data_IF_778613480812
#
_entry.id   IF_778613480812
#
_cell.length_a   1.000
_cell.length_b   1.000
_cell.length_c   1.000
_cell.angle_alpha   90.00
_cell.angle_beta   90.00
_cell.angle_gamma   90.00
#
_symmetry.space_group_name_H-M   'P 1'
#
loop_
_entity.id
_entity.type
_entity.pdbx_description
1 polymer ?
#
# COMPACT_ATOMS: atom_id res chain seq x y z
N UNK A 1 -34.82 14.33 18.86
CA UNK A 1 -33.40 14.56 18.79
C UNK A 1 -32.76 13.31 19.03
N UNK A 2 -31.48 12.95 18.44
CA UNK A 2 -30.73 12.54 18.19
C UNK A 2 -29.78 12.62 18.20
N UNK A 3 -28.43 11.92 19.15
CA UNK A 3 -27.51 11.50 18.74
C UNK A 3 -25.86 12.74 18.15
N UNK A 4 -25.78 13.23 19.18
CA UNK A 4 -24.22 14.31 19.22
C UNK A 4 -23.09 13.97 19.78
N UNK A 5 -23.30 12.58 20.28
CA UNK A 5 -21.97 12.30 20.84
C UNK A 5 -21.30 11.42 20.47
N UNK A 6 -21.10 10.56 19.42
CA UNK A 6 -20.07 9.41 19.37
C UNK A 6 -18.52 10.07 18.11
N UNK A 7 -18.61 11.19 17.85
CA UNK A 7 -17.55 11.86 16.69
C UNK A 7 -16.47 12.03 17.87
N UNK A 8 -16.29 12.00 19.62
CA UNK A 8 -15.60 12.95 20.31
C UNK A 8 -14.60 11.48 20.95
N UNK A 9 -14.72 10.46 20.81
CA UNK A 9 -13.94 9.81 21.01
C UNK A 9 -12.77 8.63 19.76
N UNK A 10 -13.80 9.34 18.80
CA UNK A 10 -12.95 9.11 17.15
C UNK A 10 -11.63 9.76 16.75
N UNK A 11 -11.26 11.56 17.58
CA UNK A 11 -10.63 12.19 17.33
C UNK A 11 -9.34 11.74 18.83
N UNK A 12 -9.62 11.51 19.50
CA UNK A 12 -8.64 10.95 20.02
C UNK A 12 -8.16 9.91 19.93
N UNK A 13 -8.04 9.02 19.14
CA UNK A 13 -7.89 8.10 18.30
C UNK A 13 -6.56 8.55 17.12
N UNK A 14 -7.28 9.54 16.41
CA UNK A 14 -6.51 10.43 15.25
C UNK A 14 -5.07 10.69 15.77
N UNK A 15 -5.36 11.32 16.63
CA UNK A 15 -3.96 11.87 17.15
C UNK A 15 -2.72 10.83 17.73
N UNK A 16 -3.07 9.61 18.20
CA UNK A 16 -2.29 8.49 18.66
C UNK A 16 -1.78 8.32 17.18
N UNK A 17 -1.91 8.38 16.06
CA UNK A 17 -1.60 7.67 14.72
C UNK A 17 -0.54 8.62 14.35
N UNK A 18 -0.42 10.15 14.47
CA UNK A 18 0.68 10.91 14.32
C UNK A 18 1.48 10.73 15.44
N UNK A 19 1.47 10.56 16.42
CA UNK A 19 2.75 10.41 17.71
C UNK A 19 1.99 9.28 18.80
N UNK A 20 2.94 8.51 19.34
CA UNK A 20 2.80 7.40 19.91
C UNK A 20 2.24 6.20 19.66
N UNK A 21 2.85 5.26 19.61
CA UNK A 21 1.88 3.30 19.87
C UNK A 21 1.41 3.15 21.13
N UNK A 22 0.91 2.11 21.45
CA UNK A 22 0.51 1.60 22.55
C UNK A 22 -0.54 0.94 22.46
N UNK A 23 -1.00 -0.90 22.57
CA UNK A 23 -1.39 -1.99 22.46
C UNK A 23 -2.72 -2.25 22.82
N UNK A 24 -3.52 -2.95 22.51
CA UNK A 24 -4.39 -3.98 22.62
C UNK A 24 -5.41 -4.76 21.70
N UNK A 25 -5.75 -5.64 22.13
CA UNK A 25 -6.60 -6.65 21.28
C UNK A 25 -7.72 -7.72 21.27
N UNK A 26 -8.59 -8.04 21.06
CA UNK A 26 -9.49 -9.30 20.97
C UNK A 26 -10.88 -8.92 20.86
N UNK A 27 -12.11 -9.81 20.49
CA UNK A 27 -11.70 -11.29 19.82
C UNK A 27 -13.22 -11.38 19.18
N UNK A 28 -13.01 -13.23 18.57
CA UNK A 28 -13.97 -13.36 17.62
C UNK A 28 -14.64 -15.02 17.60
N UNK A 29 -15.75 -14.94 17.50
CA UNK A 29 -16.91 -15.97 18.09
C UNK A 29 -17.01 -16.52 16.42
N UNK A 30 -17.16 -17.70 16.08
CA UNK A 30 -17.78 -18.70 14.82
C UNK A 30 -18.93 -19.22 15.31
N UNK A 31 -19.80 -19.58 13.90
CA UNK A 31 -20.56 -20.28 14.01
C UNK A 31 -20.92 -21.65 12.72
N UNK A 32 -21.21 -22.37 13.24
CA UNK A 32 -20.83 -24.00 11.72
C UNK A 32 -22.77 -24.12 11.52
N UNK A 33 -22.65 -24.44 10.14
CA UNK A 33 -23.84 -24.91 9.83
C UNK A 33 -23.61 -26.23 8.38
N UNK A 34 -24.60 -26.40 8.04
CA UNK A 34 -24.56 -28.06 7.37
C UNK A 34 -24.79 -27.83 6.20
N UNK A 35 -24.09 -29.15 5.80
CA UNK A 35 -23.57 -29.45 4.26
C UNK A 35 -25.04 -29.70 3.37
N UNK A 36 -25.13 -29.36 2.09
CA UNK A 36 -25.79 -29.54 0.78
C UNK A 36 -24.62 -30.80 -0.31
N UNK A 37 -25.92 -31.55 -0.62
CA UNK A 37 -24.80 -32.78 -1.43
C UNK A 37 -24.97 -31.96 -2.97
N UNK A 38 -23.97 -31.78 -3.80
CA UNK A 38 -22.63 -32.50 -4.04
C UNK A 38 -22.56 -33.28 -5.20
N UNK A 39 -22.93 -32.61 -6.89
CA UNK A 39 -22.78 -32.75 -8.02
C UNK A 39 -22.09 -32.34 -9.02
N UNK A 40 -21.78 -30.94 -7.99
CA UNK A 40 -21.29 -29.72 -8.57
C UNK A 40 -19.80 -29.40 -8.84
N UNK A 41 -18.94 -30.55 -7.96
CA UNK A 41 -17.72 -30.44 -6.98
C UNK A 41 -16.46 -30.98 -7.90
N UNK A 42 -16.96 -31.88 -8.58
CA UNK A 42 -15.64 -32.09 -9.83
C UNK A 42 -15.25 -31.04 -10.66
N UNK A 43 -16.11 -30.18 -11.31
CA UNK A 43 -15.72 -29.12 -12.06
C UNK A 43 -14.82 -27.91 -10.90
N UNK A 44 -15.51 -27.94 -9.98
CA UNK A 44 -14.66 -27.11 -8.87
C UNK A 44 -13.22 -27.34 -8.62
N UNK A 45 -13.06 -28.44 -8.49
CA UNK A 45 -11.69 -29.14 -8.02
C UNK A 45 -10.51 -28.70 -8.91
N UNK A 46 -11.38 -29.00 -10.59
CA UNK A 46 -10.69 -29.01 -11.76
C UNK A 46 -10.00 -27.77 -11.77
N UNK A 47 -10.51 -26.56 -11.50
CA UNK A 47 -10.14 -24.80 -12.01
C UNK A 47 -9.18 -24.75 -10.77
N UNK A 48 -9.27 -25.09 -9.40
CA UNK A 48 -8.59 -24.65 -8.36
C UNK A 48 -6.99 -25.81 -8.73
N UNK A 49 -7.01 -27.03 -9.51
CA UNK A 49 -5.89 -27.41 -9.66
C UNK A 49 -5.15 -27.25 -10.44
N UNK A 50 -5.48 -26.74 -11.54
CA UNK A 50 -5.24 -25.79 -13.10
C UNK A 50 -4.23 -24.61 -12.01
N UNK A 51 -5.01 -23.85 -11.34
CA UNK A 51 -3.76 -22.73 -10.93
C UNK A 51 -2.87 -22.89 -9.75
N UNK A 52 -3.44 -24.43 -9.12
CA UNK A 52 -2.31 -24.59 -8.39
C UNK A 52 -1.05 -25.19 -8.98
N UNK A 53 -1.51 -25.94 -10.32
CA UNK A 53 -0.19 -26.58 -11.32
C UNK A 53 0.48 -25.41 -11.93
N UNK A 54 -0.26 -24.55 -12.34
CA UNK A 54 0.65 -22.86 -12.72
C UNK A 54 1.84 -22.02 -11.70
N UNK A 55 1.02 -22.11 -10.40
CA UNK A 55 2.06 -21.86 -9.51
C UNK A 55 2.87 -22.53 -9.17
N UNK A 56 2.71 -23.77 -9.03
CA UNK A 56 3.99 -25.28 -8.69
C UNK A 56 4.87 -24.69 -9.55
N UNK A 57 5.15 -24.64 -11.23
CA UNK A 57 5.36 -24.37 -11.93
C UNK A 57 6.20 -23.06 -11.74
N UNK A 58 5.46 -22.39 -11.42
CA UNK A 58 6.32 -20.56 -11.06
C UNK A 58 7.25 -20.77 -9.94
N UNK A 59 6.89 -21.53 -9.16
CA UNK A 59 7.92 -22.12 -7.89
C UNK A 59 8.92 -22.33 -8.34
N UNK A 60 8.98 -23.61 -9.24
CA UNK A 60 9.93 -24.39 -8.84
C UNK A 60 10.73 -23.58 -10.11
N UNK A 61 10.23 -22.45 -10.67
CA UNK A 61 11.23 -21.99 -11.81
C UNK A 61 12.25 -21.10 -11.26
N UNK A 62 11.65 -20.21 -9.77
CA UNK A 62 12.47 -19.86 -9.05
C UNK A 62 13.10 -19.63 -8.23
N UNK A 63 12.42 -21.18 -6.99
CA UNK A 63 12.92 -21.74 -6.07
C UNK A 63 12.76 -23.14 -6.25
N UNK A 64 13.48 -23.97 -7.17
CA UNK A 64 14.10 -25.34 -7.87
C UNK A 64 13.78 -26.68 -6.97
N UNK A 65 14.29 -25.97 -5.44
CA UNK A 65 14.45 -27.04 -4.23
C UNK A 65 13.31 -26.52 -3.02
N UNK A 66 11.97 -25.99 -3.94
CA UNK A 66 10.97 -26.03 -2.59
C UNK A 66 9.74 -27.14 -2.71
N UNK A 67 9.90 -27.12 -1.55
CA UNK A 67 8.57 -28.06 -1.05
C UNK A 67 7.31 -27.80 -1.34
N UNK A 68 6.60 -28.47 -2.09
CA UNK A 68 5.28 -28.51 -2.31
C UNK A 68 4.63 -29.82 -2.18
N UNK A 69 3.56 -29.12 -1.09
CA UNK A 69 2.43 -30.19 -0.74
C UNK A 69 0.72 -29.86 -0.82
N UNK A 70 -0.06 -30.96 -1.40
CA UNK A 70 -1.38 -30.50 -1.38
C UNK A 70 -2.02 -31.06 -1.47
N UNK A 71 -3.21 -31.20 -0.29
CA UNK A 71 -4.22 -31.76 0.44
C UNK A 71 -5.51 -31.09 0.18
N UNK A 72 -6.27 -31.99 -0.74
CA UNK A 72 -7.35 -31.02 -1.23
C UNK A 72 -7.47 -29.72 -1.78
N UNK A 73 -8.51 -29.54 -0.85
CA UNK A 73 -8.79 -27.86 -0.91
C UNK A 73 -7.64 -26.67 -0.47
N UNK A 74 -6.41 -27.24 -0.13
CA UNK A 74 -5.25 -26.71 0.34
C UNK A 74 -3.53 -26.94 -0.70
N UNK A 75 -2.81 -25.76 -0.75
CA UNK A 75 -1.64 -25.72 -1.55
C UNK A 75 -0.46 -25.39 -0.10
N UNK A 76 0.61 -25.85 0.03
CA UNK A 76 1.47 -24.84 0.77
C UNK A 76 2.96 -25.36 -0.49
N UNK A 77 3.45 -24.39 -0.50
CA UNK A 77 4.65 -24.35 -1.26
C UNK A 77 5.84 -23.68 -0.23
N UNK A 78 7.04 -24.63 0.16
CA UNK A 78 8.27 -23.91 1.63
C UNK A 78 9.30 -23.87 0.55
N UNK A 79 10.44 -23.08 0.56
CA UNK A 79 11.66 -23.28 0.73
C UNK A 79 12.18 -22.16 1.93
N UNK A 80 13.64 -22.45 2.13
CA UNK A 80 13.98 -22.05 3.68
C UNK A 80 13.14 -21.67 4.87
N UNK A 81 12.28 -22.19 4.88
CA UNK A 81 11.88 -21.40 6.03
C UNK A 81 12.50 -22.04 7.41
N UNK A 82 11.93 -21.20 8.42
CA UNK A 82 11.95 -21.41 9.49
C UNK A 82 11.37 -20.99 10.80
N UNK A 83 11.03 -21.71 12.08
CA UNK A 83 10.66 -21.10 13.06
C UNK A 83 10.90 -19.14 13.20
N UNK A 84 10.29 -18.49 13.69
CA UNK A 84 10.45 -17.12 13.97
C UNK A 84 10.13 -16.55 15.17
N UNK A 85 10.48 -15.91 15.87
CA UNK A 85 9.66 -15.29 17.04
C UNK A 85 9.13 -13.83 16.65
N UNK A 86 7.45 -13.90 16.34
CA UNK A 86 7.16 -12.04 16.26
C UNK A 86 7.37 -11.12 17.49
N UNK A 87 7.35 -9.83 17.25
CA UNK A 87 6.97 -8.96 17.89
C UNK A 87 6.23 -9.27 19.14
N UNK A 88 5.24 -10.11 19.00
CA UNK A 88 4.44 -10.67 19.93
C UNK A 88 4.86 -11.64 20.54
N UNK A 89 5.96 -12.24 20.40
CA UNK A 89 6.45 -13.38 20.73
C UNK A 89 6.10 -14.77 20.58
N UNK A 90 5.13 -14.70 19.60
CA UNK A 90 4.65 -15.97 19.20
C UNK A 90 5.57 -16.48 17.89
N UNK A 91 5.56 -17.66 18.40
CA UNK A 91 6.64 -18.45 17.35
C UNK A 91 5.67 -18.73 16.09
N UNK A 92 6.08 -18.41 14.87
CA UNK A 92 5.40 -18.68 13.02
C UNK A 92 6.22 -19.47 12.09
N UNK A 93 5.76 -19.90 11.48
CA UNK A 93 6.59 -19.96 10.33
C UNK A 93 6.81 -19.22 9.44
N UNK A 94 8.22 -18.41 9.21
CA UNK A 94 8.75 -17.83 8.39
C UNK A 94 9.73 -17.91 7.34
N UNK A 95 9.75 -17.36 6.62
CA UNK A 95 10.87 -17.24 5.49
C UNK A 95 11.89 -17.12 6.15
N UNK A 96 13.50 -17.60 5.95
CA UNK A 96 14.84 -16.98 5.73
C UNK A 96 15.47 -16.58 5.17
N UNK A 97 16.69 -16.14 4.84
CA UNK A 97 17.06 -15.33 3.49
C UNK A 97 17.04 -16.51 2.61
N UNK A 98 16.76 -15.51 1.13
CA UNK A 98 15.92 -15.54 -0.04
C UNK A 98 15.01 -17.17 0.05
N UNK A 99 14.67 -17.08 1.33
CA UNK A 99 13.02 -17.78 1.44
C UNK A 99 12.15 -17.65 0.60
N UNK A 100 10.94 -18.54 0.72
CA UNK A 100 9.59 -18.14 0.48
C UNK A 100 8.67 -19.11 1.37
N UNK A 101 7.43 -18.67 1.68
CA UNK A 101 6.35 -19.48 2.20
C UNK A 101 5.12 -19.14 1.41
N UNK A 102 4.28 -19.95 0.53
CA UNK A 102 2.85 -19.84 0.21
C UNK A 102 1.93 -20.54 0.63
N UNK A 103 0.89 -20.06 1.12
CA UNK A 103 -0.18 -20.78 1.79
C UNK A 103 -1.48 -20.72 0.70
N UNK A 104 -2.11 -21.45 0.33
CA UNK A 104 -3.35 -21.33 -0.61
C UNK A 104 -4.48 -22.37 -0.05
N UNK A 105 -5.46 -21.54 0.45
CA UNK A 105 -6.68 -22.56 0.54
C UNK A 105 -7.94 -22.30 -0.24
N UNK A 106 -8.72 -22.48 -0.48
CA UNK A 106 -10.07 -22.56 -1.55
C UNK A 106 -11.05 -22.67 -0.08
N UNK A 107 -12.18 -21.48 -0.15
CA UNK A 107 -12.78 -21.54 0.95
C UNK A 107 -14.20 -21.16 0.70
N UNK A 108 -15.12 -21.25 1.29
CA UNK A 108 -16.45 -21.00 0.78
C UNK A 108 -16.81 -19.92 0.73
N UNK A 109 -17.78 -19.20 -0.12
CA UNK A 109 -18.29 -17.87 0.04
C UNK A 109 -17.56 -17.37 -0.83
N UNK A 110 -17.36 -15.48 0.12
CA UNK A 110 -17.07 -14.57 -0.30
C UNK A 110 -16.31 -14.45 0.63
N UNK A 111 -15.01 -13.44 0.83
CA UNK A 111 -14.50 -13.52 1.86
C UNK A 111 -14.59 -12.10 2.64
N UNK A 112 -14.70 -12.38 3.87
CA UNK A 112 -15.16 -12.18 5.15
C UNK A 112 -14.33 -11.09 6.41
N UNK A 113 -13.23 -11.06 5.79
CA UNK A 113 -12.70 -10.41 7.16
C UNK A 113 -12.76 -9.08 7.06
N UNK A 114 -12.76 -8.21 7.99
CA UNK A 114 -12.16 -6.74 8.03
C UNK A 114 -10.74 -6.31 7.15
N UNK A 115 -9.96 -7.35 7.22
CA UNK A 115 -9.10 -7.26 6.27
C UNK A 115 -9.06 -6.44 4.75
N UNK A 116 -9.45 -5.24 3.81
CA UNK A 116 -9.43 -5.07 2.77
C UNK A 116 -8.09 -5.88 1.71
N UNK A 117 -8.64 -6.88 0.48
CA UNK A 117 -7.58 -7.48 -0.27
C UNK A 117 -7.39 -7.05 -1.69
N UNK A 118 -6.55 -7.02 -2.14
CA UNK A 118 -5.10 -7.50 -1.83
C UNK A 118 -4.16 -6.58 -1.04
N UNK A 119 -3.35 -6.90 -0.22
CA UNK A 119 -2.70 -6.32 1.01
C UNK A 119 -1.09 -6.69 0.79
N UNK A 120 -0.46 -6.09 1.25
CA UNK A 120 1.14 -5.74 1.16
C UNK A 120 1.26 -5.04 2.59
N UNK A 121 2.29 -6.08 3.42
CA UNK A 121 2.85 -5.59 4.30
C UNK A 121 4.40 -6.39 4.54
N UNK A 122 4.98 -4.95 4.81
CA UNK A 122 6.39 -5.44 5.65
C UNK A 122 6.80 -5.30 6.54
N UNK A 123 7.06 -6.82 6.83
CA UNK A 123 7.67 -7.20 8.12
C UNK A 123 9.46 -6.98 8.25
N UNK A 124 9.84 -6.68 9.91
CA UNK A 124 11.48 -6.84 9.35
C UNK A 124 12.50 -7.55 8.87
N UNK A 125 11.55 -8.58 8.56
CA UNK A 125 12.55 -9.54 7.53
C UNK A 125 11.87 -10.47 5.96
N UNK A 126 10.50 -9.58 6.20
CA UNK A 126 9.79 -10.22 4.97
C UNK A 126 8.53 -9.56 4.34
N UNK A 127 8.43 -10.31 3.83
CA UNK A 127 7.30 -8.98 2.95
C UNK A 127 6.16 -10.30 2.85
N UNK A 128 5.22 -9.65 2.89
CA UNK A 128 3.74 -10.47 3.49
C UNK A 128 2.81 -9.88 1.78
N UNK A 129 2.54 -10.78 1.51
CA UNK A 129 1.16 -10.39 0.59
C UNK A 129 0.30 -11.35 0.73
N UNK A 130 -1.00 -10.77 1.09
CA UNK A 130 -2.43 -11.70 0.84
C UNK A 130 -3.83 -11.29 0.01
N UNK A 131 -4.07 -11.98 -0.39
CA UNK A 131 -5.36 -11.70 -1.68
C UNK A 131 -6.26 -12.99 -1.42
N UNK A 132 -7.11 -12.49 -2.11
CA UNK A 132 -8.31 -13.56 -2.01
C UNK A 132 -9.59 -13.73 -3.23
N UNK A 133 -9.22 -13.58 -4.32
CA UNK A 133 -10.28 -13.58 -5.12
C UNK A 133 -11.44 -14.29 -5.13
N UNK A 134 -12.62 -14.26 -5.62
CA UNK A 134 -13.63 -14.50 -5.36
C UNK A 134 -14.26 -14.93 -6.86
N UNK A 135 -14.99 -16.43 -6.87
CA UNK A 135 -14.74 -17.18 -7.64
C UNK A 135 -16.66 -17.31 -8.24
N UNK A 136 -17.72 -16.02 -8.47
CA UNK A 136 -18.83 -16.51 -8.15
C UNK A 136 -19.94 -17.77 -8.63
N UNK A 137 -19.35 -18.05 -10.06
CA UNK A 137 -20.02 -19.60 -10.06
C UNK A 137 -19.94 -20.80 -9.06
N UNK A 138 -18.61 -20.77 -8.78
CA UNK A 138 -17.96 -21.69 -7.36
C UNK A 138 -18.94 -21.37 -6.23
N UNK A 139 -18.87 -19.99 -5.68
CA UNK A 139 -19.34 -19.62 -4.58
C UNK A 139 -17.95 -19.79 -3.45
N UNK A 140 -16.98 -19.46 -4.20
CA UNK A 140 -15.43 -20.07 -3.31
C UNK A 140 -14.53 -18.66 -3.30
N UNK A 141 -13.75 -18.35 -2.82
CA UNK A 141 -12.18 -17.78 -2.87
C UNK A 141 -11.50 -18.39 -2.30
N UNK A 142 -10.25 -17.81 -3.44
CA UNK A 142 -8.81 -18.21 -3.17
C UNK A 142 -8.09 -17.58 -1.90
N UNK A 143 -7.88 -18.02 -0.63
CA UNK A 143 -7.31 -17.22 0.25
C UNK A 143 -5.92 -17.45 0.07
N UNK A 144 -5.02 -16.73 -0.24
CA UNK A 144 -3.82 -16.89 -0.88
C UNK A 144 -2.58 -15.93 -0.02
N UNK A 145 -1.46 -16.54 0.64
CA UNK A 145 -0.55 -15.86 1.70
C UNK A 145 0.68 -16.24 1.12
N UNK A 146 1.04 -15.45 0.65
CA UNK A 146 2.77 -15.12 0.28
C UNK A 146 3.51 -14.04 1.28
N UNK A 147 4.63 -15.18 1.79
CA UNK A 147 5.62 -14.55 2.82
C UNK A 147 6.89 -14.90 1.72
N UNK A 148 7.70 -13.61 1.47
CA UNK A 148 9.02 -13.85 0.80
C UNK A 148 9.71 -12.96 1.48
N UNK A 149 11.62 -13.09 0.80
CA UNK A 149 12.28 -12.01 1.40
C UNK A 149 12.47 -10.97 0.47
N UNK A 150 12.55 -9.71 0.97
CA UNK A 150 12.45 -8.46 0.22
C UNK A 150 13.48 -8.10 -0.97
N UNK A 151 14.28 -8.95 -1.23
CA UNK A 151 15.10 -9.24 -2.11
C UNK A 151 14.18 -10.08 -3.43
N UNK A 152 13.34 -10.62 -2.98
CA UNK A 152 12.84 -11.54 -4.06
C UNK A 152 12.45 -10.71 -5.59
N UNK A 153 12.59 -11.27 -6.61
CA UNK A 153 12.45 -10.44 -8.21
C UNK A 153 11.32 -10.05 -8.33
N UNK A 154 10.47 -8.65 -8.64
CA UNK A 154 9.25 -7.93 -8.33
C UNK A 154 8.49 -8.78 -9.79
N UNK A 155 8.98 -9.38 -10.69
CA UNK A 155 8.35 -10.18 -11.90
C UNK A 155 8.44 -11.38 -11.49
N UNK A 156 8.43 -12.04 -10.13
CA UNK A 156 8.26 -13.12 -9.74
C UNK A 156 6.66 -12.72 -9.11
N UNK A 157 6.78 -11.72 -8.22
CA UNK A 157 5.51 -11.04 -7.52
C UNK A 157 4.37 -10.38 -8.35
N UNK A 158 4.72 -10.19 -9.67
CA UNK A 158 4.14 -9.62 -10.79
C UNK A 158 3.68 -11.50 -11.40
N UNK A 159 3.83 -12.44 -11.58
CA UNK A 159 3.44 -13.31 -12.22
C UNK A 159 2.87 -14.18 -11.06
N UNK A 160 2.80 -14.04 -10.24
CA UNK A 160 2.36 -15.00 -9.12
C UNK A 160 1.10 -14.02 -8.61
N UNK A 161 0.83 -12.90 -8.50
CA UNK A 161 -0.47 -12.18 -8.67
C UNK A 161 -1.37 -12.33 -9.99
N UNK A 162 -0.89 -12.44 -11.16
CA UNK A 162 -1.73 -12.62 -12.23
C UNK A 162 -1.97 -14.00 -12.11
N UNK A 163 -1.05 -14.96 -11.53
CA UNK A 163 -1.88 -16.66 -11.58
C UNK A 163 -2.97 -16.55 -10.50
N UNK A 164 -3.12 -15.58 -9.33
CA UNK A 164 -3.94 -16.00 -8.60
C UNK A 164 -5.62 -15.11 -9.12
N UNK A 165 -5.21 -14.01 -9.52
CA UNK A 165 -6.51 -13.39 -10.19
C UNK A 165 -6.95 -14.50 -11.53
N UNK A 166 -6.34 -14.98 -11.86
CA UNK A 166 -6.76 -15.83 -13.11
C UNK A 166 -8.06 -16.59 -12.29
N UNK A 167 -8.04 -16.91 -10.79
CA UNK A 167 -9.31 -17.20 -10.24
C UNK A 167 -10.38 -16.71 -10.80
N UNK A 168 -10.30 -15.82 -10.22
CA UNK A 168 -11.62 -14.86 -10.37
C UNK A 168 -12.39 -14.83 -12.41
N UNK A 169 -11.24 -15.00 -13.03
CA UNK A 169 -11.56 -14.29 -14.35
C UNK A 169 -11.69 -15.79 -15.18
N UNK A 170 -12.23 -16.79 -14.60
CA UNK A 170 -12.12 -18.09 -15.65
C UNK A 170 -13.85 -18.07 -16.51
N UNK A 171 -14.74 -17.59 -16.23
CA UNK A 171 -16.33 -17.60 -16.40
C UNK A 171 -16.63 -16.86 -18.13
N UNK A 172 -15.92 -15.75 -18.37
CA UNK A 172 -16.21 -15.09 -19.47
C UNK A 172 -16.27 -15.86 -20.83
N UNK A 173 -15.17 -16.56 -20.99
CA UNK A 173 -14.33 -17.48 -22.12
C UNK A 173 -15.38 -18.47 -22.89
N UNK A 174 -16.30 -19.39 -21.66
CA UNK A 174 -16.76 -20.26 -21.89
C UNK A 174 -18.14 -20.26 -22.95
N UNK A 175 -18.92 -18.74 -22.98
CA UNK A 175 -20.26 -17.98 -23.67
C UNK A 175 -19.85 -17.85 -24.92
N UNK A 176 -18.90 -17.46 -25.58
CA UNK A 176 -18.93 -16.84 -26.93
C UNK A 176 -17.75 -18.35 -28.30
N UNK A 177 -17.79 -19.59 -27.65
CA UNK A 177 -17.27 -20.53 -28.78
C UNK A 177 -18.21 -21.50 -29.49
N UNK A 178 -19.09 -20.62 -29.98
CA UNK A 178 -20.30 -21.87 -30.95
C UNK A 178 -20.90 -20.91 -32.36
N UNK A 179 -20.73 -20.95 -33.66
CA UNK A 179 -20.35 -20.97 -35.04
C UNK A 179 -19.19 -20.50 -35.62
N UNK A 180 -18.78 -20.84 -36.52
CA UNK A 180 -17.88 -20.09 -37.41
C UNK A 180 -16.54 -20.61 -37.50
N UNK A 181 -15.97 -21.58 -37.96
CA UNK A 181 -14.99 -22.19 -38.18
C UNK A 181 -14.67 -20.74 -39.55
N UNK A 182 -13.31 -20.18 -40.24
CA UNK A 182 -13.00 -19.20 -41.19
C UNK A 182 -11.78 -18.71 -41.50
N UNK A 183 -10.75 -19.84 -41.57
CA UNK A 183 -9.34 -20.17 -42.17
C UNK A 183 -8.46 -18.73 -42.72
N UNK A 184 -7.82 -18.46 -42.78
CA UNK A 184 -7.17 -17.33 -42.77
C UNK A 184 -5.50 -17.48 -42.62
N UNK A 185 -4.41 -18.29 -43.06
CA UNK A 185 -3.09 -18.21 -42.74
C UNK A 185 -2.21 -16.45 -43.51
N UNK A 186 -1.92 -16.16 -42.66
CA UNK A 186 -0.68 -15.14 -43.27
C UNK A 186 0.61 -15.50 -42.08
N UNK A 187 1.72 -15.84 -42.88
CA UNK A 187 3.05 -15.39 -41.91
C UNK A 187 3.89 -14.57 -42.27
N UNK A 188 4.12 -13.58 -41.60
CA UNK A 188 5.49 -12.56 -41.66
C UNK A 188 6.86 -12.60 -40.44
N UNK A 189 7.86 -13.04 -41.56
CA UNK A 189 8.65 -13.34 -40.28
C UNK A 189 10.15 -12.09 -40.91
N UNK A 190 10.15 -11.40 -39.75
CA UNK A 190 11.83 -10.50 -40.15
C UNK A 190 12.30 -10.42 -38.42
N UNK A 191 13.98 -10.49 -38.99
CA UNK A 191 14.71 -10.47 -38.06
C UNK A 191 15.50 -9.65 -36.99
N UNK A 192 16.10 -9.45 -36.47
CA UNK A 192 16.47 -8.46 -35.05
C UNK A 192 17.60 -7.49 -35.79
N UNK A 193 17.89 -6.39 -35.03
CA UNK A 193 18.92 -5.68 -35.65
C UNK A 193 19.77 -5.61 -34.19
N UNK A 194 21.10 -5.58 -34.27
CA UNK A 194 22.13 -5.09 -33.71
C UNK A 194 22.63 -4.21 -32.69
N UNK A 195 22.90 -4.07 -31.74
CA UNK A 195 23.91 -4.14 -30.56
C UNK A 195 24.51 -2.55 -30.98
N UNK A 196 25.10 -1.61 -30.35
CA UNK A 196 26.03 -1.20 -30.48
C UNK A 196 26.53 -0.08 -28.79
N UNK A 197 27.75 -0.86 -28.51
CA UNK A 197 28.56 -0.30 -27.43
C UNK A 197 29.23 1.56 -27.52
N UNK A 198 29.03 1.68 -26.88
CA UNK A 198 29.97 3.38 -26.91
C UNK A 198 30.79 3.23 -25.17
N UNK A 199 31.47 2.72 -25.26
CA UNK A 199 32.97 3.27 -24.15
C UNK A 199 33.63 4.54 -24.67
N UNK A 200 33.64 5.38 -23.06
CA UNK A 200 34.28 6.52 -22.99
C UNK A 200 35.12 7.18 -21.48
N UNK A 201 36.39 6.47 -21.55
CA UNK A 201 37.19 6.53 -20.27
C UNK A 201 37.33 7.49 -19.66
N UNK A 202 37.97 8.02 -18.62
CA UNK A 202 38.23 9.11 -17.24
C UNK A 202 39.34 9.83 -18.25
N UNK A 203 39.42 11.04 -17.42
CA UNK A 203 40.58 11.62 -17.20
C UNK A 203 41.27 12.75 -15.47
N UNK A 204 41.92 12.77 -15.34
CA UNK A 204 41.95 12.75 -13.96
C UNK A 204 41.82 13.96 -13.15
N UNK A 205 42.22 13.79 -11.91
CA UNK A 205 41.89 14.94 -10.78
C UNK A 205 43.37 15.15 -10.94
N UNK A 206 43.00 16.72 -10.22
CA UNK A 206 44.19 17.60 -9.62
C UNK A 206 43.86 19.12 -8.71
N UNK A 207 44.50 19.50 -8.02
CA UNK A 207 44.36 19.62 -6.50
C UNK A 207 44.15 20.73 -6.08
N UNK A 208 43.95 20.43 -4.21
CA UNK A 208 42.63 21.66 -3.41
C UNK A 208 43.71 23.41 -3.66
N UNK A 209 42.32 24.04 -3.45
CA UNK A 209 42.77 25.83 -3.39
C UNK A 209 41.84 25.90 -1.93
N UNK A 210 42.62 26.55 -0.85
CA UNK A 210 41.41 26.52 0.65
C UNK A 210 40.34 27.36 0.24
N UNK A 211 39.45 27.22 1.39
CA UNK A 211 38.16 27.18 1.48
C UNK A 211 37.37 28.93 1.76
N UNK A 212 36.94 28.99 1.45
CA UNK A 212 35.96 30.65 1.38
C UNK A 212 34.91 29.83 1.74
N UNK A 213 34.56 30.26 3.35
CA UNK A 213 32.90 30.09 3.18
C UNK A 213 32.00 31.35 2.70
N UNK A 214 31.45 30.47 1.35
CA UNK A 214 30.19 30.66 0.77
C UNK A 214 29.29 30.47 1.52
N UNK A 215 28.38 31.34 1.64
CA UNK A 215 26.86 30.70 1.62
C UNK A 215 26.29 29.73 1.18
N UNK A 216 26.24 28.60 1.70
CA UNK A 216 25.85 27.47 0.53
C UNK A 216 24.21 27.71 0.10
N UNK A 217 24.26 28.19 -1.17
CA UNK A 217 22.77 28.32 -1.90
C UNK A 217 22.32 26.59 -1.61
N UNK A 218 21.46 26.21 -0.71
CA UNK A 218 20.63 25.54 -0.82
C UNK A 218 19.82 25.13 -1.84
N UNK A 219 20.50 24.73 -3.24
CA UNK A 219 19.67 24.45 -4.60
C UNK A 219 18.84 23.39 -3.69
N UNK A 220 17.11 23.74 -3.60
CA UNK A 220 16.16 22.95 -3.74
C UNK A 220 15.39 22.19 -4.79
N UNK A 221 16.67 21.92 -6.01
CA UNK A 221 16.06 21.66 -7.29
C UNK A 221 15.07 20.79 -7.53
N UNK A 222 13.75 21.36 -7.94
CA UNK A 222 12.40 20.87 -7.98
C UNK A 222 12.78 19.10 -8.37
N UNK A 223 12.25 18.36 -7.64
CA UNK A 223 13.06 16.61 -8.07
C UNK A 223 12.26 16.23 -8.71
N UNK A 224 12.60 15.27 -9.69
CA UNK A 224 11.76 15.31 -10.63
C UNK A 224 10.76 14.40 -10.60
N UNK A 225 9.41 14.71 -10.56
CA UNK A 225 8.10 14.16 -9.96
C UNK A 225 7.30 13.32 -11.17
N UNK A 226 7.20 12.08 -10.15
CA UNK A 226 7.06 11.05 -10.90
C UNK A 226 5.71 11.02 -10.47
N UNK A 227 4.26 10.73 -11.01
CA UNK A 227 2.81 10.43 -11.37
C UNK A 227 2.98 9.10 -10.55
N UNK A 228 2.23 8.96 -9.25
CA UNK A 228 1.79 7.56 -8.79
C UNK A 228 0.22 7.34 -9.14
N UNK A 229 -0.18 6.43 -9.29
CA UNK A 229 -1.77 5.97 -9.55
C UNK A 229 -2.08 5.00 -8.48
N UNK A 230 -2.54 4.89 -7.11
CA UNK A 230 -2.79 3.66 -6.13
C UNK A 230 -3.63 2.78 -6.47
N UNK A 231 -3.59 1.87 -6.05
CA UNK A 231 -3.95 0.49 -6.55
C UNK A 231 -5.62 0.58 -6.26
N UNK A 232 -6.23 1.76 -5.29
CA UNK A 232 -7.65 1.80 -4.81
C UNK A 232 -8.18 2.84 -5.88
N UNK A 233 -7.60 3.39 -6.72
CA UNK A 233 -7.76 4.17 -7.75
C UNK A 233 -8.33 5.73 -7.26
N UNK A 234 -8.31 6.16 -6.07
CA UNK A 234 -8.65 7.30 -5.76
C UNK A 234 -8.34 8.34 -6.01
N UNK A 235 -6.99 8.72 -6.08
CA UNK A 235 -6.20 10.09 -6.28
C UNK A 235 -4.81 9.57 -7.27
N UNK A 236 -4.53 10.63 -7.51
CA UNK A 236 -3.69 11.07 -8.29
C UNK A 236 -2.51 11.78 -7.39
N UNK A 237 -1.17 11.30 -7.70
CA UNK A 237 -0.53 12.55 -6.39
C UNK A 237 0.85 12.58 -7.55
N UNK A 238 1.51 13.54 -7.85
CA UNK A 238 3.01 13.71 -8.30
C UNK A 238 4.08 13.63 -6.82
N UNK A 239 4.67 12.73 -6.35
CA UNK A 239 5.59 12.97 -5.75
C UNK A 239 7.13 12.94 -6.50
N UNK A 240 7.76 13.09 -5.66
CA UNK A 240 9.33 12.80 -5.93
C UNK A 240 9.75 11.16 -5.46
N UNK A 241 10.98 10.75 -6.54
CA UNK A 241 11.53 9.48 -5.94
C UNK A 241 11.02 7.84 -6.18
N UNK A 242 11.02 7.33 -4.61
CA UNK A 242 10.06 6.25 -4.62
C UNK A 242 9.39 6.19 -3.02
N UNK A 243 8.22 6.94 -2.77
CA UNK A 243 7.69 7.00 -1.47
C UNK A 243 7.57 5.70 -0.43
N UNK A 244 7.80 5.69 1.00
CA UNK A 244 7.23 4.77 1.50
C UNK A 244 5.92 4.30 1.77
N UNK A 245 5.49 3.31 1.48
CA UNK A 245 3.71 3.57 2.20
C UNK A 245 3.63 2.57 3.27
N UNK A 246 2.99 3.13 4.11
CA UNK A 246 2.62 2.72 5.26
C UNK A 246 0.97 2.51 5.22
N UNK A 247 0.55 1.57 5.89
CA UNK A 247 -1.08 1.43 6.02
C UNK A 247 -0.98 0.73 7.67
N UNK A 248 -2.57 1.65 8.44
CA UNK A 248 -2.75 1.28 9.62
C UNK A 248 -4.46 1.25 9.63
N UNK A 249 -5.02 0.18 10.16
CA UNK A 249 -6.40 0.30 10.70
C UNK A 249 -6.69 0.73 12.34
N UNK A 250 -7.40 1.85 12.58
CA UNK A 250 -7.19 2.06 13.99
C UNK A 250 -9.15 2.46 14.03
N UNK A 251 -10.05 2.42 15.34
CA UNK A 251 -11.12 2.72 15.63
C UNK A 251 -12.23 2.62 13.70
N UNK A 252 -12.49 1.90 13.18
CA UNK A 252 -12.67 1.27 12.04
C UNK A 252 -12.27 2.68 10.80
N UNK A 253 -11.52 3.01 11.15
CA UNK A 253 -10.57 3.83 10.24
C UNK A 253 -9.38 3.25 9.44
N UNK A 254 -9.24 3.11 8.20
CA UNK A 254 -8.32 2.98 7.63
C UNK A 254 -7.56 3.77 6.76
N UNK A 255 -6.39 4.39 7.85
CA UNK A 255 -5.40 4.77 6.96
C UNK A 255 -4.34 4.66 5.76
N UNK A 256 -3.87 5.12 4.75
CA UNK A 256 -2.81 4.57 3.63
C UNK A 256 -2.17 6.08 3.91
N UNK A 257 -1.29 5.30 3.69
CA UNK A 257 -0.04 6.79 3.38
C UNK A 257 1.42 6.62 2.65
N UNK A 258 1.59 8.03 1.73
CA UNK A 258 2.56 7.53 1.17
C UNK A 258 3.51 8.72 1.56
N UNK A 259 4.97 8.36 2.08
CA UNK A 259 6.00 9.22 2.60
C UNK A 259 7.24 9.35 2.05
N UNK A 260 8.20 10.79 1.73
CA UNK A 260 9.20 10.72 1.01
C UNK A 260 10.06 11.77 1.80
N UNK A 261 11.55 11.34 2.11
CA UNK A 261 12.11 12.25 3.45
C UNK A 261 13.10 12.48 2.54
N UNK A 262 13.55 14.08 3.01
CA UNK A 262 14.89 14.50 2.17
C UNK A 262 16.06 15.04 3.63
N UNK A 263 16.91 15.42 3.16
CA UNK A 263 17.50 15.83 4.21
C UNK A 263 17.48 17.10 5.25
N UNK A 264 16.57 18.04 4.26
CA UNK A 264 15.87 19.21 5.33
C UNK A 264 14.23 18.88 5.44
N UNK A 265 13.52 17.96 5.06
CA UNK A 265 12.53 17.86 5.36
C UNK A 265 11.72 16.72 4.68
N UNK A 266 10.65 16.52 4.24
CA UNK A 266 10.01 15.62 3.76
C UNK A 266 8.44 15.92 3.74
N UNK A 267 7.67 15.17 2.30
CA UNK A 267 6.39 15.23 1.88
C UNK A 267 5.73 13.65 2.32
N UNK A 268 4.42 13.94 2.66
CA UNK A 268 3.47 13.01 3.28
C UNK A 268 2.07 13.12 2.43
N UNK A 269 1.98 12.22 1.77
CA UNK A 269 0.45 12.47 1.37
C UNK A 269 -0.24 11.24 1.58
N UNK A 270 -1.55 11.28 1.78
CA UNK A 270 -2.31 9.61 2.48
C UNK A 270 -4.03 10.12 2.46
N UNK A 271 -4.88 9.39 2.86
CA UNK A 271 -5.96 9.37 3.10
C UNK A 271 -6.93 8.31 4.51
N UNK A 272 -7.53 9.28 5.06
CA UNK A 272 -8.37 7.86 5.96
C UNK A 272 -9.48 7.68 5.62
N UNK A 273 -9.99 6.53 5.27
CA UNK A 273 -11.29 5.69 4.78
C UNK A 273 -12.32 6.07 6.05
N UNK A 274 -13.37 6.64 6.58
CA UNK A 274 -14.06 7.15 7.75
C UNK A 274 -14.86 6.03 7.67
N UNK A 275 -15.45 5.58 8.62
CA UNK A 275 -16.74 4.13 8.70
C UNK A 275 -17.68 4.85 8.27
N UNK A 276 -17.74 6.32 7.99
CA UNK A 276 -19.54 6.10 7.22
C UNK A 276 -19.18 7.84 6.52
N UNK A 277 -19.64 8.15 5.74
CA UNK A 277 -20.12 9.37 5.29
C UNK A 277 -20.18 10.50 6.27
N UNK A 278 -19.37 11.86 6.87
CA UNK A 278 -19.65 12.85 7.62
C UNK A 278 -20.90 14.16 6.80
N UNK A 279 -22.23 13.91 7.63
CA UNK A 279 -23.49 14.46 7.17
C UNK A 279 -22.80 16.34 6.63
N UNK A 280 -22.88 16.92 5.80
CA UNK A 280 -22.82 18.07 5.12
C UNK A 280 -22.73 19.14 6.63
N UNK A 281 -23.88 19.09 7.34
CA UNK A 281 -23.91 20.16 8.32
C UNK A 281 -22.84 19.61 9.63
N UNK A 282 -22.39 18.92 9.33
CA UNK A 282 -21.12 18.38 10.68
C UNK A 282 -19.71 18.41 10.24
N UNK A 283 -19.23 18.69 8.78
CA UNK A 283 -18.15 18.48 8.01
C UNK A 283 -17.52 19.74 8.30
N UNK A 284 -17.66 21.16 8.59
CA UNK A 284 -17.10 21.85 9.18
C UNK A 284 -16.61 21.59 10.65
N UNK A 285 -17.04 21.38 11.41
CA UNK A 285 -16.59 21.08 12.85
C UNK A 285 -16.08 20.18 12.89
N UNK A 286 -16.20 18.84 11.85
CA UNK A 286 -15.31 17.82 12.08
C UNK A 286 -13.47 18.02 11.91
N UNK A 287 -13.98 19.40 10.54
CA UNK A 287 -12.48 19.52 10.00
C UNK A 287 -11.50 20.67 10.96
N UNK A 288 -12.75 21.75 11.42
CA UNK A 288 -11.96 22.48 12.63
C UNK A 288 -11.35 21.34 14.16
N UNK A 289 -12.24 20.39 14.37
CA UNK A 289 -11.83 19.54 15.38
C UNK A 289 -10.30 18.86 15.02
N UNK A 290 -9.90 18.38 13.86
CA UNK A 290 -8.96 17.93 13.37
C UNK A 290 -7.72 18.94 12.78
N UNK A 291 -8.54 20.32 13.12
CA UNK A 291 -7.39 21.44 13.37
C UNK A 291 -6.63 21.78 14.52
N UNK A 292 -7.54 21.64 15.40
CA UNK A 292 -7.59 21.89 16.58
C UNK A 292 -6.62 20.94 17.49
N UNK A 293 -6.86 19.93 17.20
CA UNK A 293 -6.10 18.26 17.36
C UNK A 293 -4.38 18.76 16.57
N UNK A 294 -3.99 19.05 15.32
CA UNK A 294 -2.88 19.12 15.12
C UNK A 294 -1.92 20.82 15.86
N UNK A 295 -3.09 21.76 16.39
CA UNK A 295 -2.08 22.39 16.29
C UNK A 295 -2.16 22.44 17.82
N UNK A 296 -2.94 21.13 18.80
CA UNK A 296 -2.74 21.09 20.25
C UNK A 296 -1.16 19.88 20.35
N UNK A 297 -1.13 19.33 19.16
CA UNK A 297 0.16 18.23 19.16
C UNK A 297 1.35 18.76 18.58
N UNK A 298 1.61 20.11 18.03
CA UNK A 298 2.47 20.61 17.70
C UNK A 298 2.22 22.46 18.33
N UNK A 299 2.88 22.71 19.48
CA UNK A 299 2.41 23.93 20.40
C UNK A 299 3.64 24.78 18.92
N UNK A 300 2.81 25.78 18.98
CA UNK A 300 3.60 26.55 18.12
C UNK A 300 2.88 27.97 17.30
N UNK A 301 3.47 29.18 17.08
CA UNK A 301 2.59 29.63 15.83
C UNK A 301 2.02 29.48 14.66
N UNK A 302 0.70 29.59 14.37
CA UNK A 302 0.25 28.63 13.27
C UNK A 302 -1.16 30.20 12.61
N UNK A 303 -1.51 29.41 11.27
CA UNK A 303 -2.12 30.27 10.71
C UNK A 303 -3.30 29.20 9.85
N UNK A 304 -4.40 29.22 10.06
CA UNK A 304 -5.24 27.97 9.23
C UNK A 304 -6.42 28.97 8.32
N UNK A 305 -6.69 28.13 7.20
CA UNK A 305 -7.25 28.67 5.97
C UNK A 305 -8.12 27.83 5.84
N UNK A 306 -9.11 28.42 5.37
CA UNK A 306 -10.36 27.40 4.68
C UNK A 306 -9.67 27.12 3.45
N UNK A 307 -9.72 25.68 3.25
CA UNK A 307 -9.83 25.19 1.76
C UNK A 307 -11.19 24.60 1.29
N UNK A 308 -11.09 25.00 -0.24
CA UNK A 308 -11.99 24.51 -1.08
C UNK A 308 -11.35 23.37 -2.68
N UNK A 309 -11.88 22.40 -2.35
CA UNK A 309 -11.00 21.32 -3.65
C UNK A 309 -12.22 20.97 -4.46
N UNK A 310 -12.15 21.38 -5.45
CA UNK A 310 -13.23 20.87 -6.53
C UNK A 310 -14.64 20.88 -6.08
N UNK A 311 -15.13 22.11 -4.88
CA UNK A 311 -16.52 21.64 -4.26
C UNK A 311 -16.12 20.95 -2.72
N UNK A 312 -15.53 20.22 -2.91
CA UNK A 312 -15.28 19.59 -1.25
C UNK A 312 -14.66 20.66 -0.06
N UNK A 313 -14.90 20.91 1.02
CA UNK A 313 -14.15 21.32 2.66
C UNK A 313 -13.26 20.90 2.57
N UNK A 314 -12.21 21.78 2.90
CA UNK A 314 -10.48 21.60 3.52
C UNK A 314 -10.11 22.56 4.45
N UNK A 315 -9.49 22.07 4.84
CA UNK A 315 -8.69 23.27 5.84
C UNK A 315 -7.12 23.10 5.71
N UNK A 316 -6.15 24.12 5.17
CA UNK A 316 -5.00 24.36 5.46
C UNK A 316 -4.64 25.03 6.81
N UNK A 317 -3.32 24.27 6.99
CA UNK A 317 -2.94 24.69 8.61
C UNK A 317 -1.54 24.76 8.28
N UNK A 318 -0.59 25.76 8.56
CA UNK A 318 0.45 26.52 8.58
C UNK A 318 1.48 26.56 9.68
N UNK A 319 2.60 25.64 10.38
CA UNK A 319 2.26 25.42 10.91
C UNK A 319 4.41 25.80 12.02
N UNK A 320 4.50 27.12 12.52
CA UNK A 320 5.99 27.22 12.83
C UNK A 320 6.51 26.77 14.53
N UNK A 321 7.13 25.47 14.34
CA UNK A 321 7.18 24.51 15.68
C UNK A 321 8.79 25.29 16.00
N UNK A 322 9.04 26.10 17.35
CA UNK A 322 10.03 25.87 17.72
C UNK A 322 10.91 24.82 18.97
N UNK A 323 11.55 24.52 18.30
CA UNK A 323 12.11 23.38 18.69
C UNK A 323 12.91 23.87 20.17
N UNK A 324 13.21 23.04 21.04
CA UNK A 324 14.09 22.84 22.58
C UNK A 324 15.27 23.57 22.07
N UNK A 325 16.29 22.94 20.73
CA UNK A 325 17.09 23.15 20.03
C UNK A 325 16.88 24.80 19.36
N UNK A 326 16.73 26.30 19.36
CA UNK A 326 16.72 27.39 18.87
C UNK A 326 17.16 27.44 17.47
N UNK A 327 18.17 26.94 17.11
CA UNK A 327 18.70 26.60 15.73
C UNK A 327 18.22 26.06 14.69
N UNK A 328 17.07 25.11 15.60
CA UNK A 328 16.55 24.24 14.33
C UNK A 328 15.04 24.77 14.45
N UNK A 329 14.65 25.57 13.72
CA UNK A 329 13.19 25.77 13.61
C UNK A 329 12.53 25.19 12.59
N UNK A 330 11.13 24.47 12.94
CA UNK A 330 10.58 23.67 11.89
C UNK A 330 9.21 24.28 11.98
N UNK A 331 9.13 23.93 10.20
CA UNK A 331 7.75 24.05 10.06
C UNK A 331 7.10 23.43 9.63
N UNK A 332 5.84 23.55 8.95
CA UNK A 332 4.70 21.92 7.93
C UNK A 332 3.70 22.84 7.80
N UNK A 333 3.43 22.47 6.77
CA UNK A 333 2.19 22.84 5.94
C UNK A 333 1.23 21.70 5.88
N UNK A 334 -0.04 21.72 6.74
CA UNK A 334 -1.13 20.66 6.50
C UNK A 334 -2.26 21.05 5.64
N UNK A 335 -2.70 20.24 4.58
CA UNK A 335 -4.06 20.07 4.02
C UNK A 335 -4.49 18.99 4.64
N UNK A 336 -5.96 19.00 5.08
CA UNK A 336 -6.77 18.41 5.22
C UNK A 336 -8.07 18.07 3.92
N UNK A 337 -8.77 17.53 3.46
CA UNK A 337 -9.52 17.55 2.69
C UNK A 337 -11.21 16.50 2.35
N UNK A 338 -12.11 16.77 3.00
CA UNK A 338 -12.97 15.49 3.02
C UNK A 338 -13.47 15.54 1.91
N UNK A 339 -14.04 14.28 1.11
CA UNK A 339 -14.37 13.94 0.68
C UNK A 339 -15.26 12.60 0.59
N UNK A 340 -16.71 12.86 0.80
CA UNK A 340 -17.78 11.99 1.36
C UNK A 340 -17.14 11.17 2.93
N UNK A 341 -16.68 10.62 2.39
CA UNK A 341 -15.83 9.48 3.81
C UNK A 341 -14.48 8.98 3.47
N UNK A 342 -13.82 9.86 2.82
CA UNK A 342 -12.50 10.21 2.22
C UNK A 342 -11.82 11.34 2.68
N UNK A 343 -10.87 11.16 4.19
CA UNK A 343 -10.25 12.23 4.56
C UNK A 343 -8.95 12.37 3.83
N UNK A 344 -8.65 13.04 3.10
CA UNK A 344 -7.47 13.28 2.23
C UNK A 344 -6.42 14.16 3.03
N UNK A 345 -5.20 13.95 3.19
CA UNK A 345 -4.09 14.43 4.32
C UNK A 345 -3.09 14.56 3.14
N UNK A 346 -2.59 15.74 3.33
CA UNK A 346 -1.19 16.39 2.40
C UNK A 346 -0.27 16.91 3.39
N UNK A 347 0.75 16.84 3.48
CA UNK A 347 1.61 17.17 4.50
C UNK A 347 2.95 17.39 4.16
N UNK A 348 3.60 18.68 4.03
CA UNK A 348 4.97 19.02 3.99
C UNK A 348 5.98 19.71 5.83
N UNK A 349 7.04 18.84 5.35
CA UNK A 349 7.44 18.80 7.13
C UNK A 349 8.96 19.30 6.92
N UNK A 350 9.69 20.14 7.37
CA UNK A 350 11.33 20.29 7.21
C UNK A 350 11.75 21.74 8.09
N UNK A 351 13.10 22.25 8.08
CA UNK A 351 13.41 23.66 8.54
C UNK A 351 12.10 24.76 7.50
N UNK A 352 12.32 25.62 8.41
CA UNK A 352 11.16 26.84 7.71
C UNK A 352 11.90 27.34 6.47
N UNK A 353 12.98 27.07 6.07
CA UNK A 353 13.73 27.58 4.56
C UNK A 353 12.58 26.35 3.68
N UNK A 354 13.22 25.37 3.88
CA UNK A 354 12.37 24.17 3.09
C UNK A 354 10.87 24.29 2.64
N UNK A 355 10.61 24.49 3.65
CA UNK A 355 8.88 24.61 3.88
C UNK A 355 8.37 26.18 2.75
N UNK A 356 9.59 26.81 2.87
CA UNK A 356 8.98 27.95 1.93
C UNK A 356 9.53 27.90 0.50
N UNK A 357 10.10 26.79 -0.08
CA UNK A 357 11.10 26.63 -0.66
C UNK A 357 10.37 26.36 -2.09
N UNK A 358 10.29 26.92 -3.49
CA UNK A 358 8.95 26.06 -4.57
C UNK A 358 8.74 25.32 -4.64
N UNK A 359 10.04 23.83 -4.50
CA UNK A 359 9.16 22.82 -4.62
C UNK A 359 8.28 22.07 -3.59
N UNK A 360 8.56 22.93 -2.62
CA UNK A 360 7.02 22.72 -1.76
C UNK A 360 6.14 23.21 -2.30
N UNK A 361 5.89 24.34 -2.90
CA UNK A 361 4.74 24.60 -3.57
C UNK A 361 4.18 23.55 -4.54
N UNK A 362 5.18 23.23 -5.44
CA UNK A 362 4.97 22.82 -6.65
C UNK A 362 4.55 20.98 -6.39
N UNK A 363 4.45 20.65 -5.33
CA UNK A 363 3.63 19.57 -4.61
C UNK A 363 2.48 19.51 -3.88
N UNK A 364 2.15 20.87 -3.45
CA UNK A 364 1.18 21.06 -2.71
C UNK A 364 -0.33 21.59 -3.22
#
# INVERSE_FOLDING_TARGET
MIGRSNYRHLLTGMLLVLGAWSLTTGSVFALEKAEPKNSRTSEQMSEFNKVCQELKKLFLEYYPRAKVEQSGDHLEIAFKVGKQATTTGRTILAPKIDGILCDLDLKPGKYQSDKILPSRVNEMRYVIIEMAPYNEPLDKHLHTRLLFDPGTPEIFITRFKKLVDKFENQIEKKKTTTVSEAKVKTQTKTEPVTEAEAEVAGRPSEPDKPETTKEEKTDFGAPKLSSYSFSEGRFKVKLPGNPLTKYKDTAGMRFVQYQYEEPQGGYQVGYAILPGQIPYSQQGGFLNSISQSLIKSHPGKHEEHSLKWQGYPGRQIDLKVESKDKTKKRAYIYRTILVRRFLYIIEATGTEAWVASPAVKEVL
#
